data_IF_729618948392
#
_entry.id   IF_729618948392
#
_cell.length_a   1.000
_cell.length_b   1.000
_cell.length_c   1.000
_cell.angle_alpha   90.00
_cell.angle_beta   90.00
_cell.angle_gamma   90.00
#
_symmetry.space_group_name_H-M   'P 1'
#
loop_
_entity.id
_entity.type
_entity.pdbx_description
1 polymer ?
#
# COMPACT_ATOMS: atom_id res chain seq x y z
N UNK A 1 11.24 -11.57 12.83
CA UNK A 1 10.51 -10.62 12.89
C UNK A 1 9.20 -10.98 11.76
N UNK A 2 9.25 -11.67 10.61
CA UNK A 2 8.01 -12.28 9.86
C UNK A 2 7.29 -13.12 10.09
N UNK A 3 7.77 -14.06 11.28
CA UNK A 3 7.21 -15.22 11.71
C UNK A 3 5.69 -14.69 12.38
N UNK A 4 6.77 -13.57 13.65
CA UNK A 4 6.00 -13.24 14.64
C UNK A 4 4.85 -12.41 13.99
N UNK A 5 4.73 -11.77 13.14
CA UNK A 5 3.57 -11.59 12.51
C UNK A 5 2.06 -12.40 11.58
N UNK A 6 2.97 -13.20 11.13
CA UNK A 6 2.03 -14.47 10.83
C UNK A 6 1.62 -14.94 12.29
N UNK A 7 2.05 -14.99 12.93
CA UNK A 7 1.68 -15.37 14.45
C UNK A 7 0.52 -14.12 15.32
N UNK A 8 0.48 -12.97 14.82
CA UNK A 8 -0.01 -12.21 15.56
C UNK A 8 0.49 -11.47 16.51
N UNK A 9 1.82 -11.96 16.86
CA UNK A 9 2.48 -11.59 17.71
C UNK A 9 2.94 -10.74 18.01
N UNK A 10 2.41 -9.27 17.56
CA UNK A 10 2.29 -7.98 17.08
C UNK A 10 3.56 -7.04 18.51
N UNK A 11 3.12 -7.03 19.36
CA UNK A 11 4.14 -6.55 20.85
C UNK A 11 5.34 -7.44 20.40
N UNK A 12 5.52 -8.54 20.40
CA UNK A 12 7.19 -8.84 20.32
C UNK A 12 7.91 -8.14 18.88
N UNK A 13 7.23 -8.19 17.69
CA UNK A 13 8.08 -7.56 16.86
C UNK A 13 8.16 -6.11 16.91
N UNK A 14 7.40 -5.55 17.57
CA UNK A 14 7.63 -3.66 18.58
C UNK A 14 9.31 -4.07 19.32
N UNK A 15 8.95 -4.80 20.15
CA UNK A 15 9.75 -4.97 21.46
C UNK A 15 11.73 -5.40 20.16
N UNK A 16 11.22 -6.38 19.54
CA UNK A 16 12.56 -6.88 18.89
C UNK A 16 12.97 -5.75 17.52
N UNK A 17 12.34 -4.93 17.38
CA UNK A 17 12.41 -3.46 16.47
C UNK A 17 12.84 -2.41 17.25
N UNK A 18 12.49 -1.98 18.67
CA UNK A 18 13.15 -1.24 19.43
C UNK A 18 13.94 -1.53 20.15
N UNK A 19 14.59 -2.89 20.47
CA UNK A 19 15.76 -3.31 20.92
C UNK A 19 16.86 -2.90 19.80
N UNK A 20 16.68 -3.42 18.65
CA UNK A 20 17.51 -3.09 17.44
C UNK A 20 18.03 -1.28 17.14
N UNK A 21 16.55 -0.75 16.98
CA UNK A 21 17.29 0.64 17.12
C UNK A 21 18.08 1.17 18.37
N UNK A 22 17.50 0.83 19.59
CA UNK A 22 18.40 0.67 21.17
C UNK A 22 19.75 0.11 20.65
N UNK A 23 19.96 -1.26 20.29
CA UNK A 23 21.37 -1.02 19.39
C UNK A 23 22.11 -0.01 18.80
N UNK A 24 21.99 1.11 18.08
CA UNK A 24 22.41 2.24 17.31
C UNK A 24 22.50 2.05 16.10
N UNK A 25 22.07 1.09 16.00
CA UNK A 25 21.73 0.54 14.22
C UNK A 25 20.57 0.89 13.45
N UNK A 26 21.27 1.12 12.60
CA UNK A 26 20.07 1.38 11.15
C UNK A 26 18.94 0.52 10.98
N UNK A 27 17.57 0.53 10.74
CA UNK A 27 16.59 -0.58 10.76
C UNK A 27 16.67 -0.30 9.01
N UNK A 28 17.13 -1.48 8.01
CA UNK A 28 16.69 -1.89 7.13
C UNK A 28 15.14 -1.64 6.14
N UNK A 29 15.29 -1.05 5.25
CA UNK A 29 13.63 -1.17 4.40
C UNK A 29 13.06 -2.38 4.56
N UNK A 30 13.39 -3.71 4.71
CA UNK A 30 12.78 -5.04 4.71
C UNK A 30 12.31 -4.29 6.04
N UNK A 31 13.13 -4.34 7.16
CA UNK A 31 12.84 -4.48 8.88
C UNK A 31 11.25 -3.00 9.07
N UNK A 32 11.60 -1.92 8.65
CA UNK A 32 10.40 -1.21 8.03
C UNK A 32 9.06 -1.52 7.56
N UNK A 33 9.25 -2.32 6.32
CA UNK A 33 8.38 -2.89 5.92
C UNK A 33 7.64 -3.91 6.58
N UNK A 34 8.40 -4.63 7.36
CA UNK A 34 7.53 -5.64 8.34
C UNK A 34 6.80 -5.18 9.56
N UNK A 35 7.34 -4.01 9.86
CA UNK A 35 7.03 -3.56 11.48
C UNK A 35 5.37 -2.82 10.97
N UNK A 36 5.97 -1.88 9.96
CA UNK A 36 4.41 -1.23 9.09
C UNK A 36 3.60 -2.43 8.41
N UNK A 37 3.92 -3.74 8.11
CA UNK A 37 2.63 -4.78 8.34
C UNK A 37 2.34 -5.21 9.19
N UNK A 38 3.02 -5.06 10.35
CA UNK A 38 2.35 -5.69 12.19
C UNK A 38 1.80 -4.97 12.26
N UNK A 39 1.98 -3.54 12.00
CA UNK A 39 0.76 -2.62 12.22
C UNK A 39 -0.24 -2.40 11.69
N UNK A 40 -0.52 -2.51 10.15
CA UNK A 40 -1.59 -3.28 9.22
C UNK A 40 -2.40 -3.96 9.79
N UNK A 41 -1.60 -4.95 10.40
CA UNK A 41 -2.71 -6.37 10.33
C UNK A 41 -2.76 -6.12 11.79
N UNK A 42 -2.44 -4.88 12.48
CA UNK A 42 -2.85 -4.73 14.08
C UNK A 42 -4.43 -3.70 14.12
N UNK A 43 -4.78 -3.28 12.72
CA UNK A 43 -4.66 -1.95 12.57
C UNK A 43 -5.03 -0.71 13.56
N UNK A 44 -3.45 -0.67 13.59
CA UNK A 44 -2.62 0.83 13.86
C UNK A 44 -1.97 1.06 12.99
N UNK A 45 -3.22 1.96 12.48
CA UNK A 45 -2.30 2.53 11.10
C UNK A 45 -2.20 4.03 11.42
N UNK A 46 -2.17 4.49 12.11
CA UNK A 46 -1.85 6.24 12.85
C UNK A 46 -0.32 5.90 12.89
N UNK A 47 0.10 4.70 13.67
CA UNK A 47 1.30 4.06 14.23
C UNK A 47 1.91 3.52 12.70
N UNK A 48 1.74 3.09 11.71
CA UNK A 48 2.05 2.48 10.75
C UNK A 48 2.63 3.83 9.92
N UNK A 49 1.87 4.50 9.70
CA UNK A 49 1.90 6.17 8.85
C UNK A 49 3.21 7.02 9.87
N UNK A 50 3.37 6.72 11.30
CA UNK A 50 4.76 7.24 11.42
C UNK A 50 5.86 6.80 11.15
N UNK A 51 5.89 5.39 11.05
CA UNK A 51 7.15 4.54 10.47
C UNK A 51 7.37 5.00 8.58
N UNK A 52 6.37 5.52 8.00
CA UNK A 52 6.59 6.27 7.09
C UNK A 52 7.33 6.95 6.86
N UNK A 53 7.29 7.87 7.91
CA UNK A 53 8.12 9.60 8.00
C UNK A 53 9.47 8.90 8.71
N UNK A 54 9.55 8.25 9.44
CA UNK A 54 10.75 7.88 9.80
C UNK A 54 11.54 6.87 8.73
N UNK A 55 11.17 6.09 7.87
CA UNK A 55 11.63 5.50 6.90
C UNK A 55 12.43 6.47 5.67
N UNK A 56 11.40 7.48 5.15
CA UNK A 56 11.59 8.84 4.73
C UNK A 56 12.89 9.74 4.95
N UNK A 57 12.96 10.30 6.28
CA UNK A 57 13.93 10.64 6.85
C UNK A 57 15.47 10.01 6.78
N UNK A 58 15.35 8.65 7.28
CA UNK A 58 16.41 7.81 7.07
C UNK A 58 17.08 7.52 5.56
N UNK A 59 16.30 7.94 5.01
CA UNK A 59 16.70 8.31 3.14
C UNK A 59 16.72 6.57 2.83
N UNK A 60 15.90 5.84 3.25
CA UNK A 60 15.86 4.03 2.77
C UNK A 60 14.91 4.16 1.51
N UNK A 61 15.39 3.96 0.33
CA UNK A 61 15.04 3.65 -0.65
C UNK A 61 14.01 2.35 -0.83
N UNK A 62 13.00 2.99 -1.11
CA UNK A 62 11.82 1.98 -1.20
C UNK A 62 11.99 0.82 -1.98
N UNK A 63 11.50 -0.24 -2.13
CA UNK A 63 11.17 -1.64 -2.80
C UNK A 63 9.74 -1.77 -3.13
N UNK A 64 9.57 -2.78 -4.32
CA UNK A 64 8.27 -2.79 -3.98
C UNK A 64 7.05 -3.53 -3.35
N UNK A 65 7.91 -4.31 -2.19
CA UNK A 65 7.29 -4.88 -1.04
C UNK A 65 6.78 -3.41 0.00
N UNK A 66 7.75 -2.47 -0.11
CA UNK A 66 7.67 -0.98 1.21
C UNK A 66 6.66 -0.50 0.46
N UNK A 67 6.68 -0.28 -1.04
CA UNK A 67 5.67 0.73 -1.77
C UNK A 67 4.28 0.20 -1.43
N UNK A 68 4.10 -1.73 -1.76
CA UNK A 68 3.31 -2.29 -1.41
C UNK A 68 2.08 -1.68 0.08
N UNK A 69 2.72 -2.06 1.07
CA UNK A 69 2.30 -1.78 2.48
C UNK A 69 2.24 -0.46 3.02
N UNK A 70 3.20 0.39 2.49
CA UNK A 70 2.99 1.95 2.46
C UNK A 70 1.27 2.43 1.92
N UNK A 71 1.24 1.77 0.77
CA UNK A 71 0.10 2.04 -0.08
C UNK A 71 -1.53 1.23 0.43
N UNK A 72 -0.71 0.60 0.96
CA UNK A 72 -2.05 -0.36 1.52
C UNK A 72 -2.53 0.65 3.04
N UNK A 73 -1.29 0.86 3.98
CA UNK A 73 -1.83 1.93 5.40
C UNK A 73 -2.29 2.77 4.84
N UNK A 74 -1.89 3.71 3.97
CA UNK A 74 -2.40 4.82 3.69
C UNK A 74 -3.80 4.51 3.08
N UNK A 75 -4.23 4.02 2.37
CA UNK A 75 -5.24 3.50 2.11
C UNK A 75 -6.24 3.27 3.06
N UNK A 76 -5.99 2.14 3.80
CA UNK A 76 -6.99 1.46 5.34
C UNK A 76 -6.92 3.08 6.79
N UNK A 77 -5.76 3.98 6.39
CA UNK A 77 -6.00 5.21 7.34
C UNK A 77 -6.97 6.39 6.57
N UNK A 78 -7.38 6.21 5.54
CA UNK A 78 -8.31 7.08 4.63
C UNK A 78 -7.69 8.32 4.40
N UNK A 79 -5.99 8.44 3.76
CA UNK A 79 -5.01 9.21 3.12
C UNK A 79 -5.00 8.65 2.13
N UNK A 80 -6.19 9.15 1.15
CA UNK A 80 -5.96 9.30 -0.17
C UNK A 80 -5.14 9.86 -0.87
N UNK A 81 -4.96 10.75 -1.01
CA UNK A 81 -3.77 11.83 -1.48
C UNK A 81 -2.60 11.29 -1.51
N UNK A 82 -2.10 10.61 -0.14
CA UNK A 82 -0.72 9.89 0.22
C UNK A 82 -0.50 8.46 -0.94
N UNK A 83 -1.66 7.71 -0.79
CA UNK A 83 -1.68 6.80 -1.63
C UNK A 83 -1.31 7.11 -2.92
N UNK A 84 -2.25 8.24 -2.95
CA UNK A 84 -2.27 8.49 -4.89
C UNK A 84 -0.22 8.85 -5.02
N UNK A 85 0.30 9.28 -4.40
CA UNK A 85 1.37 9.95 -4.54
C UNK A 85 2.53 8.59 -4.50
N UNK A 86 2.51 7.73 -3.53
CA UNK A 86 3.17 6.93 -3.22
C UNK A 86 2.70 5.91 -4.55
N UNK A 87 1.80 5.77 -5.71
CA UNK A 87 1.35 4.77 -6.72
C UNK A 87 2.20 5.71 -7.50
N UNK A 88 2.26 6.74 -7.57
CA UNK A 88 3.11 8.00 -9.05
C UNK A 88 4.57 7.59 -8.68
N UNK A 89 5.01 7.55 -7.76
CA UNK A 89 6.51 7.36 -7.35
C UNK A 89 6.93 5.85 -7.79
N UNK A 90 5.75 4.58 -7.27
CA UNK A 90 6.43 3.66 -7.64
C UNK A 90 6.63 3.32 -8.95
N UNK A 91 5.96 4.59 -10.03
CA UNK A 91 5.43 3.99 -11.66
C UNK A 91 7.08 4.82 -11.82
N UNK A 92 7.08 5.17 -11.50
CA UNK A 92 8.63 6.85 -11.68
C UNK A 92 9.91 5.99 -11.19
N UNK A 93 9.80 4.71 -9.79
CA UNK A 93 11.04 4.45 -9.88
C UNK A 93 10.84 3.12 -10.37
N UNK A 94 10.45 2.98 -11.68
CA UNK A 94 9.95 1.90 -12.80
C UNK A 94 9.36 0.49 -12.15
N UNK A 95 8.94 0.37 -11.36
CA UNK A 95 8.29 -0.93 -10.44
C UNK A 95 6.70 -0.93 -11.46
N UNK A 96 6.63 -2.42 -11.61
CA UNK A 96 5.71 -2.89 -11.66
C UNK A 96 4.18 -2.71 -10.73
N UNK A 97 2.69 -2.22 -10.90
CA UNK A 97 2.46 -2.35 -9.47
C UNK A 97 1.66 -3.12 -9.55
N UNK A 98 2.11 -3.76 -8.77
CA UNK A 98 0.70 -5.77 -8.12
C UNK A 98 -0.59 -5.63 -8.15
N UNK A 99 -1.15 -6.54 -8.85
CA UNK A 99 -2.95 -6.89 -8.61
C UNK A 99 -3.23 -6.05 -7.83
N UNK A 100 -2.95 -6.19 -6.56
CA UNK A 100 -3.77 -5.43 -5.11
C UNK A 100 -3.28 -4.23 -5.06
N UNK A 101 -2.31 -3.79 -4.91
CA UNK A 101 -2.40 -2.02 -5.23
C UNK A 101 -3.05 -1.84 -6.57
N UNK A 102 -3.41 -2.20 -7.80
CA UNK A 102 -4.40 -1.55 -8.37
C UNK A 102 -5.86 -1.78 -8.11
N UNK A 103 -6.18 -2.86 -7.04
CA UNK A 103 -7.45 -3.17 -6.23
C UNK A 103 -7.38 -1.61 -5.37
N UNK A 104 -6.75 -1.59 -4.40
CA UNK A 104 -6.41 -0.27 -3.61
C UNK A 104 -6.65 1.13 -4.08
N UNK A 105 -5.96 1.40 -5.40
CA UNK A 105 -6.01 2.44 -5.76
C UNK A 105 -7.51 2.45 -6.74
N UNK A 106 -8.33 1.82 -7.38
CA UNK A 106 -9.59 1.67 -7.53
C UNK A 106 -10.09 2.04 -6.45
N UNK A 107 -10.14 1.62 -5.47
CA UNK A 107 -11.46 1.77 -4.37
C UNK A 107 -10.71 3.26 -4.14
N UNK A 108 -9.75 3.71 -4.10
CA UNK A 108 -9.24 5.44 -4.05
C UNK A 108 -9.61 6.18 -4.91
N UNK A 109 -10.01 5.82 -6.23
CA UNK A 109 -10.76 6.85 -7.23
C UNK A 109 -11.81 6.81 -7.18
N UNK A 110 -12.49 5.46 -7.05
CA UNK A 110 -14.12 5.53 -6.90
C UNK A 110 -14.70 6.26 -5.69
N UNK A 111 -13.84 6.23 -4.22
CA UNK A 111 -14.27 7.32 -3.67
C UNK A 111 -14.07 8.51 -3.78
N UNK A 112 -12.63 9.34 -4.65
CA UNK A 112 -12.90 10.43 -5.30
C UNK A 112 -13.43 11.48 -5.86
N UNK A 113 -14.99 9.87 -6.76
CA UNK A 113 -15.79 10.15 -7.15
C UNK A 113 -15.37 10.67 -8.92
N UNK A 114 -14.25 10.59 -9.64
CA UNK A 114 -13.51 10.69 -10.66
C UNK A 114 -13.09 9.14 -11.74
N UNK A 115 -14.42 8.52 -12.12
CA UNK A 115 -14.60 7.63 -13.09
C UNK A 115 -13.32 7.65 -14.02
N UNK A 116 -13.08 9.08 -14.83
CA UNK A 116 -12.27 9.74 -15.61
C UNK A 116 -10.47 8.65 -15.28
N UNK A 117 -10.36 8.89 -13.87
CA UNK A 117 -8.93 8.73 -13.58
C UNK A 117 -9.07 7.44 -13.47
N UNK A 118 -10.21 6.33 -13.37
CA UNK A 118 -10.48 5.10 -13.19
C UNK A 118 -9.97 4.51 -14.23
N UNK A 119 -10.84 4.75 -15.34
CA UNK A 119 -10.66 4.29 -16.75
C UNK A 119 -8.66 4.37 -17.41
N UNK A 120 -8.41 5.61 -17.09
CA UNK A 120 -6.81 5.71 -17.29
C UNK A 120 -6.37 5.06 -16.70
N UNK A 121 -6.35 4.64 -15.44
CA UNK A 121 -5.62 3.61 -15.27
C UNK A 121 -6.13 2.06 -15.61
N UNK A 122 -7.09 1.84 -15.91
CA UNK A 122 -7.34 0.62 -16.71
C UNK A 122 -6.90 0.32 -17.91
N UNK A 123 -6.97 1.73 -18.77
CA UNK A 123 -6.85 1.54 -20.08
C UNK A 123 -5.26 1.05 -20.36
N UNK A 124 -4.36 1.98 -19.48
CA UNK A 124 -2.71 1.87 -19.69
C UNK A 124 -2.26 0.24 -19.68
N UNK A 125 -3.25 -0.85 -19.19
CA UNK A 125 -2.84 -2.07 -19.27
C UNK A 125 -3.23 -2.55 -20.46
N UNK A 126 -3.53 -2.49 -21.76
CA UNK A 126 -3.87 -3.44 -22.67
C UNK A 126 -2.60 -4.71 -23.22
N UNK A 127 -2.65 -5.86 -22.24
CA UNK A 127 -2.25 -7.02 -23.06
C UNK A 127 -2.45 -8.19 -22.31
N UNK A 128 -3.27 -8.55 -20.94
CA UNK A 128 -3.19 -9.49 -20.25
C UNK A 128 -4.58 -9.90 -19.21
N UNK A 129 -4.81 -11.17 -19.57
CA UNK A 129 -5.91 -11.71 -18.72
C UNK A 129 -6.68 -10.75 -17.91
N UNK A 130 -5.80 -10.05 -16.75
CA UNK A 130 -6.04 -9.30 -15.44
C UNK A 130 -7.65 -8.56 -16.39
N UNK A 131 -7.93 -8.06 -17.71
CA UNK A 131 -8.46 -7.27 -17.69
C UNK A 131 -9.69 -7.62 -18.25
N UNK A 132 -10.56 -8.89 -18.26
CA UNK A 132 -11.74 -9.49 -17.51
C UNK A 132 -12.08 -9.23 -16.05
N UNK A 133 -11.47 -9.25 -15.47
CA UNK A 133 -11.93 -9.52 -13.75
C UNK A 133 -12.01 -7.74 -13.63
N UNK A 134 -10.68 -6.83 -13.61
CA UNK A 134 -11.03 -5.29 -13.30
C UNK A 134 -12.06 -4.72 -14.17
N UNK A 135 -12.22 -5.61 -15.82
CA UNK A 135 -13.58 -4.81 -16.76
C UNK A 135 -15.12 -5.23 -16.00
N UNK A 136 -15.03 -6.58 -15.26
CA UNK A 136 -16.11 -6.81 -15.04
C UNK A 136 -16.64 -6.14 -13.65
N UNK A 137 -15.37 -5.97 -12.73
CA UNK A 137 -15.58 -5.16 -11.74
C UNK A 137 -16.27 -3.83 -11.74
N UNK A 138 -15.51 -3.04 -12.47
CA UNK A 138 -16.06 -1.81 -13.42
C UNK A 138 -17.12 -1.67 -14.33
N UNK A 139 -17.68 -2.97 -14.98
CA UNK A 139 -18.61 -2.85 -15.61
C UNK A 139 -19.80 -3.22 -14.66
N UNK A 140 -19.79 -4.01 -13.18
CA UNK A 140 -20.84 -4.35 -12.24
C UNK A 140 -20.90 -3.20 -11.82
N UNK A 141 -19.89 -2.13 -11.19
CA UNK A 141 -19.41 -1.26 -10.26
C UNK A 141 -20.22 0.15 -10.99
N UNK A 142 -19.84 0.10 -12.40
CA UNK A 142 -21.01 1.59 -13.58
C UNK A 142 -22.48 1.08 -13.35
N UNK A 143 -22.89 -0.35 -13.10
CA UNK A 143 -24.18 -1.02 -13.50
C UNK A 143 -25.16 0.04 -11.92
N UNK A 144 -24.18 -0.56 -10.75
CA UNK A 144 -24.51 0.04 -9.55
C UNK A 144 -24.69 1.76 -9.49
N UNK A 145 -23.62 2.18 -10.05
CA UNK A 145 -24.08 3.66 -9.84
C UNK A 145 -24.43 4.37 -10.61
N UNK A 146 -25.11 3.92 -12.14
CA UNK A 146 -25.75 5.00 -12.87
C UNK A 146 -27.26 4.38 -13.51
N UNK A 147 -27.70 3.19 -12.18
CA UNK A 147 -29.02 2.40 -12.15
C UNK A 147 -29.62 2.00 -13.44
N UNK A 148 -29.44 1.58 -14.28
CA UNK A 148 -30.42 1.16 -15.55
C UNK A 148 -31.01 -0.65 -15.24
#
# INVERSE_FOLDING_TARGET
MKVCVRLRRFEAVESLFDWFKESGRRPSVVMYTTVMHSRYCDRKYREGLALIWEMEGSNCLLDLPAYRVVIKLCVASNDLARAVRYFSRLKEAGFVPTYDIYCDMIKVYAAFGGWQSVSSCAEKRSRSALNWMVRRYLCSEKRKMFGE
#
